data_IF_653788830142
#
_entry.id   IF_653788830142
#
_cell.length_a   1.000
_cell.length_b   1.000
_cell.length_c   1.000
_cell.angle_alpha   90.00
_cell.angle_beta   90.00
_cell.angle_gamma   90.00
#
_symmetry.space_group_name_H-M   'P 1'
#
loop_
_entity.id
_entity.type
_entity.pdbx_description
1 polymer ?
#
# COMPACT_ATOMS: atom_id res chain seq x y z
N UNK A 1 -1.23 -27.73 -0.50
CA UNK A 1 -1.75 -27.92 -1.85
C UNK A 1 -1.16 -26.85 -2.68
N UNK A 2 -0.51 -26.89 -4.15
CA UNK A 2 0.21 -26.24 -5.10
C UNK A 2 -0.62 -25.61 -6.28
N UNK A 3 -1.00 -24.88 -5.98
CA UNK A 3 -2.48 -24.34 -7.29
C UNK A 3 -1.06 -23.23 -8.29
N UNK A 4 -1.82 -23.98 -9.60
CA UNK A 4 -1.51 -23.09 -10.80
C UNK A 4 -1.67 -21.41 -10.72
N UNK A 5 -0.50 -20.59 -11.55
CA UNK A 5 -0.28 -19.57 -10.95
C UNK A 5 0.31 -18.66 -12.92
N UNK A 6 -0.12 -19.18 -13.48
CA UNK A 6 0.62 -18.97 -14.56
C UNK A 6 -0.90 -17.94 -15.36
N UNK A 7 -0.17 -16.96 -16.17
CA UNK A 7 -1.52 -16.45 -16.98
C UNK A 7 -2.57 -17.14 -18.09
N UNK A 8 -1.59 -17.90 -18.89
CA UNK A 8 -2.33 -19.21 -19.66
C UNK A 8 -2.49 -20.64 -19.35
N UNK A 9 -3.99 -21.48 -20.27
CA UNK A 9 -3.65 -22.34 -19.45
C UNK A 9 -3.18 -23.33 -19.91
N UNK A 10 -2.70 -24.15 -19.16
CA UNK A 10 -2.29 -25.48 -19.62
C UNK A 10 -2.87 -26.67 -19.42
N UNK A 11 -2.33 -27.85 -20.11
CA UNK A 11 -3.72 -29.06 -20.74
C UNK A 11 -2.69 -30.21 -20.42
N UNK A 12 -2.67 -30.92 -19.24
CA UNK A 12 -2.40 -31.81 -18.67
C UNK A 12 -3.19 -33.48 -19.55
N UNK A 13 -2.31 -34.61 -19.84
CA UNK A 13 -2.79 -35.72 -20.57
C UNK A 13 -1.68 -36.54 -19.70
N UNK A 14 -2.31 -37.95 -19.65
CA UNK A 14 -1.51 -39.38 -19.28
C UNK A 14 -0.67 -39.56 -19.97
N UNK A 15 1.19 -39.18 -19.82
CA UNK A 15 2.00 -39.71 -21.14
C UNK A 15 1.74 -40.93 -21.85
N UNK A 16 1.13 -42.06 -20.93
CA UNK A 16 0.81 -43.18 -21.41
C UNK A 16 -0.45 -43.77 -22.51
N UNK A 17 -1.28 -42.26 -22.55
CA UNK A 17 -2.16 -42.29 -23.21
C UNK A 17 -1.52 -42.02 -25.02
N UNK A 18 -0.52 -41.50 -25.01
CA UNK A 18 0.23 -40.60 -26.10
C UNK A 18 0.24 -41.82 -27.26
N UNK A 19 0.69 -42.45 -26.85
CA UNK A 19 1.30 -43.59 -27.80
C UNK A 19 0.01 -44.81 -28.39
N UNK A 20 -0.65 -44.76 -28.00
CA UNK A 20 -2.48 -44.91 -28.35
C UNK A 20 -3.72 -44.12 -29.15
N UNK A 21 -2.98 -43.15 -28.63
CA UNK A 21 -3.79 -41.87 -29.56
C UNK A 21 -3.10 -41.64 -30.98
N UNK A 22 -4.37 -40.82 -31.81
CA UNK A 22 -4.31 -40.41 -32.96
C UNK A 22 -5.78 -39.57 -33.60
N UNK A 23 -5.84 -39.33 -34.66
CA UNK A 23 -6.31 -38.65 -34.96
C UNK A 23 -8.10 -38.74 -34.93
N UNK A 24 -8.63 -39.98 -34.80
CA UNK A 24 -9.47 -41.33 -34.44
C UNK A 24 -10.06 -41.33 -33.36
N UNK A 25 -8.74 -41.19 -32.70
CA UNK A 25 -8.75 -40.99 -30.89
C UNK A 25 -7.85 -40.11 -29.80
N UNK A 26 -8.62 -39.14 -29.86
CA UNK A 26 -8.21 -37.98 -29.26
C UNK A 26 -8.14 -38.29 -27.70
N UNK A 27 -7.47 -37.26 -27.19
CA UNK A 27 -6.87 -37.62 -25.89
C UNK A 27 -7.15 -36.59 -25.24
N UNK A 28 -7.88 -36.74 -24.25
CA UNK A 28 -8.60 -36.05 -22.97
C UNK A 28 -7.86 -35.44 -22.19
N UNK A 29 -7.87 -34.27 -22.11
CA UNK A 29 -6.73 -33.47 -21.63
C UNK A 29 -7.57 -32.50 -20.46
N UNK A 30 -6.66 -32.42 -18.69
CA UNK A 30 -7.38 -32.15 -17.47
C UNK A 30 -6.96 -30.51 -18.19
N UNK A 31 -7.74 -29.31 -18.71
CA UNK A 31 -7.77 -28.34 -18.46
C UNK A 31 -7.28 -27.46 -16.93
N UNK A 32 -5.99 -26.88 -16.93
CA UNK A 32 -5.54 -26.74 -15.63
C UNK A 32 -5.20 -25.09 -16.21
N UNK A 33 -5.95 -24.54 -14.96
CA UNK A 33 -5.99 -23.06 -15.87
C UNK A 33 -5.63 -21.81 -14.26
N UNK A 34 -5.92 -20.76 -14.00
CA UNK A 34 -4.67 -19.90 -12.83
C UNK A 34 -6.12 -20.23 -11.82
N UNK A 35 -5.30 -20.71 -10.32
CA UNK A 35 -5.96 -21.24 -9.36
C UNK A 35 -6.07 -22.88 -9.35
N UNK A 36 -6.35 -23.59 -10.56
CA UNK A 36 -6.58 -24.73 -10.30
C UNK A 36 -5.65 -25.52 -9.57
N UNK A 37 -5.64 -26.53 -8.79
CA UNK A 37 -5.08 -27.20 -8.11
C UNK A 37 -4.27 -28.23 -9.30
N UNK A 38 -2.75 -27.99 -8.76
CA UNK A 38 -1.55 -28.49 -9.70
C UNK A 38 -0.67 -29.71 -8.71
N UNK A 39 -1.26 -29.74 -7.38
CA UNK A 39 -0.42 -31.08 -6.43
C UNK A 39 -0.23 -32.04 -7.41
N UNK A 40 -1.51 -32.70 -7.99
CA UNK A 40 -1.17 -33.88 -8.90
C UNK A 40 0.04 -34.31 -9.59
N UNK A 41 0.42 -33.07 -10.47
CA UNK A 41 1.23 -32.85 -11.83
C UNK A 41 2.81 -32.87 -11.24
N UNK A 42 2.91 -32.07 -9.80
CA UNK A 42 4.02 -32.04 -9.49
C UNK A 42 4.83 -33.53 -8.86
N UNK A 43 5.74 -33.98 -9.05
CA UNK A 43 6.65 -34.84 -8.44
C UNK A 43 7.13 -34.45 -6.68
N UNK A 44 8.08 -35.75 -6.58
CA UNK A 44 8.87 -35.13 -5.19
C UNK A 44 9.96 -34.27 -5.50
N UNK A 45 10.03 -33.66 -4.36
CA UNK A 45 11.01 -32.50 -4.36
C UNK A 45 10.56 -31.14 -4.45
N UNK A 46 9.02 -30.91 -4.84
CA UNK A 46 8.28 -29.64 -5.25
C UNK A 46 7.92 -29.57 -3.38
N UNK A 47 8.60 -28.41 -2.90
CA UNK A 47 8.20 -27.33 -1.66
C UNK A 47 7.45 -26.72 -1.82
N UNK A 48 6.67 -26.24 -0.85
CA UNK A 48 6.10 -24.64 -0.47
C UNK A 48 6.96 -24.33 0.74
N UNK A 49 7.79 -23.04 0.11
CA UNK A 49 8.46 -22.49 0.84
C UNK A 49 7.66 -21.16 1.84
N UNK A 50 8.58 -20.13 2.46
CA UNK A 50 7.75 -19.28 2.63
C UNK A 50 6.97 -18.22 1.68
N UNK A 51 5.93 -17.95 1.85
CA UNK A 51 5.15 -16.76 1.14
C UNK A 51 4.50 -17.51 0.10
N UNK A 52 3.99 -18.74 0.12
CA UNK A 52 3.50 -19.50 -0.83
C UNK A 52 4.43 -19.61 -2.17
N UNK A 53 5.83 -19.46 -1.93
CA UNK A 53 6.57 -19.61 -3.24
C UNK A 53 6.81 -20.96 -3.29
N UNK A 54 7.25 -21.51 -4.18
CA UNK A 54 7.61 -22.80 -4.89
C UNK A 54 8.86 -22.98 -4.90
N UNK A 55 9.90 -23.83 -4.77
CA UNK A 55 10.69 -24.12 -4.82
C UNK A 55 11.57 -26.06 -5.22
N UNK A 56 12.10 -26.06 -6.47
CA UNK A 56 11.99 -27.13 -6.94
C UNK A 56 11.23 -27.79 -7.47
N UNK A 57 10.40 -27.28 -8.07
CA UNK A 57 9.28 -27.33 -9.01
C UNK A 57 10.11 -28.76 -9.92
N UNK A 58 9.58 -29.87 -10.08
CA UNK A 58 9.64 -31.43 -10.92
C UNK A 58 8.36 -31.75 -11.13
N UNK A 59 8.36 -31.69 -12.48
CA UNK A 59 7.05 -32.37 -13.52
C UNK A 59 6.92 -34.08 -13.14
N UNK A 60 6.00 -34.30 -13.11
CA UNK A 60 5.79 -35.91 -13.25
C UNK A 60 5.75 -36.35 -14.26
N UNK A 61 7.00 -37.60 -14.40
CA UNK A 61 7.30 -37.85 -15.78
C UNK A 61 5.51 -38.60 -16.59
N UNK A 62 4.61 -39.02 -15.48
CA UNK A 62 2.91 -39.75 -15.86
C UNK A 62 2.50 -38.98 -16.55
N UNK A 63 2.57 -37.02 -16.39
CA UNK A 63 1.71 -36.85 -17.17
C UNK A 63 3.04 -35.72 -18.35
N UNK A 64 2.12 -35.82 -19.27
CA UNK A 64 2.83 -34.23 -20.60
C UNK A 64 2.03 -33.41 -20.60
N UNK A 65 2.54 -32.03 -20.25
CA UNK A 65 1.89 -31.16 -19.68
C UNK A 65 2.20 -30.14 -21.28
N UNK A 66 0.95 -29.48 -21.69
CA UNK A 66 1.35 -28.87 -23.25
C UNK A 66 0.13 -26.97 -22.56
N UNK A 67 1.28 -26.49 -23.85
CA UNK A 67 0.96 -24.87 -23.85
C UNK A 67 0.38 -24.78 -25.25
N UNK A 68 -0.38 -23.86 -25.41
CA UNK A 68 -0.50 -23.04 -26.32
C UNK A 68 0.93 -22.10 -27.35
N UNK A 69 0.93 -22.70 -28.32
CA UNK A 69 1.83 -21.77 -29.34
C UNK A 69 1.98 -20.29 -29.29
N UNK A 70 2.15 -19.16 -28.56
CA UNK A 70 1.89 -17.76 -28.70
C UNK A 70 2.16 -17.24 -30.10
N UNK A 71 1.33 -17.13 -30.92
CA UNK A 71 1.42 -17.32 -32.49
C UNK A 71 1.77 -15.36 -32.99
N UNK A 72 2.19 -14.69 -31.84
CA UNK A 72 2.19 -13.44 -31.88
C UNK A 72 4.13 -12.79 -32.19
N UNK A 73 3.99 -11.78 -33.15
CA UNK A 73 5.21 -11.18 -33.94
C UNK A 73 6.14 -12.11 -34.18
N UNK A 74 5.68 -12.32 -35.56
CA UNK A 74 7.03 -12.02 -36.72
C UNK A 74 5.95 -12.46 -38.44
N UNK A 75 5.92 -12.16 -39.64
CA UNK A 75 5.69 -12.18 -40.86
C UNK A 75 6.08 -13.35 -41.57
N UNK A 76 6.13 -14.39 -40.50
CA UNK A 76 6.46 -16.16 -40.74
C UNK A 76 5.55 -17.35 -40.02
N UNK A 77 4.33 -17.75 -40.39
CA UNK A 77 3.53 -18.87 -40.12
C UNK A 77 4.43 -19.96 -39.82
N UNK A 78 4.31 -19.93 -38.46
CA UNK A 78 5.52 -21.07 -37.58
C UNK A 78 5.15 -22.75 -37.93
N UNK A 79 3.75 -22.68 -38.49
CA UNK A 79 3.09 -24.19 -39.03
C UNK A 79 4.33 -24.37 -39.92
N UNK A 80 5.51 -25.55 -40.24
CA UNK A 80 6.53 -25.66 -41.35
C UNK A 80 5.76 -27.20 -41.16
N UNK A 81 4.83 -26.92 -42.59
CA UNK A 81 4.09 -28.46 -43.55
C UNK A 81 4.62 -28.31 -44.97
N UNK A 82 4.76 -29.65 -45.36
CA UNK A 82 4.95 -29.92 -46.79
C UNK A 82 3.61 -30.61 -47.22
N UNK A 83 3.73 -30.32 -48.26
CA UNK A 83 2.53 -30.71 -49.26
C UNK A 83 3.31 -31.88 -50.69
N UNK A 84 2.50 -32.83 -50.21
CA UNK A 84 2.83 -33.99 -51.57
C UNK A 84 1.53 -34.64 -51.59
N UNK A 85 0.96 -34.14 -53.71
CA UNK A 85 -0.03 -34.64 -54.24
C UNK A 85 -1.35 -33.66 -53.68
N UNK A 86 -1.33 -32.67 -53.09
CA UNK A 86 -2.48 -32.07 -52.60
C UNK A 86 -3.02 -32.04 -51.12
N UNK A 87 -1.92 -32.80 -50.70
CA UNK A 87 -2.13 -33.21 -49.03
C UNK A 87 -1.18 -32.77 -48.30
N UNK A 88 -1.49 -31.84 -47.21
CA UNK A 88 -0.98 -31.35 -46.38
C UNK A 88 -0.30 -31.98 -45.21
N UNK A 89 1.14 -32.19 -44.81
CA UNK A 89 2.00 -32.92 -44.05
C UNK A 89 2.48 -32.07 -42.57
N UNK A 90 3.06 -32.82 -41.54
CA UNK A 90 4.19 -31.98 -41.14
C UNK A 90 5.09 -32.10 -41.76
N UNK A 91 6.13 -30.91 -41.50
CA UNK A 91 7.72 -31.29 -42.13
C UNK A 91 8.05 -31.64 -41.40
N UNK A 92 9.20 -32.41 -41.67
CA UNK A 92 10.53 -33.39 -41.07
C UNK A 92 10.18 -34.52 -39.92
N UNK A 93 8.78 -35.10 -40.77
CA UNK A 93 8.23 -36.07 -40.07
C UNK A 93 8.36 -36.16 -38.07
N UNK A 94 7.87 -34.49 -37.99
CA UNK A 94 7.52 -34.51 -36.55
C UNK A 94 5.58 -34.88 -35.90
N UNK A 95 5.37 -35.15 -35.13
CA UNK A 95 4.04 -35.27 -34.64
C UNK A 95 3.35 -34.23 -34.25
N UNK A 96 2.18 -33.41 -34.34
CA UNK A 96 1.54 -32.33 -33.90
C UNK A 96 0.29 -32.72 -32.76
N UNK A 97 0.29 -32.15 -31.63
CA UNK A 97 -0.54 -31.60 -30.73
C UNK A 97 -1.53 -30.60 -31.28
N UNK A 98 -3.11 -30.73 -31.12
CA UNK A 98 -3.67 -29.74 -31.38
C UNK A 98 -5.05 -29.72 -30.56
N UNK A 99 -5.26 -28.58 -29.84
CA UNK A 99 -6.43 -28.51 -29.07
C UNK A 99 -7.74 -28.06 -30.11
N UNK A 100 -8.59 -29.05 -29.45
CA UNK A 100 -9.76 -28.66 -30.26
C UNK A 100 -10.72 -27.81 -28.99
N UNK A 101 -11.21 -26.43 -29.27
CA UNK A 101 -11.81 -25.84 -28.23
C UNK A 101 -13.38 -26.29 -27.96
N UNK A 102 -13.92 -26.98 -29.11
CA UNK A 102 -15.71 -27.23 -28.66
C UNK A 102 -15.30 -28.66 -28.28
N UNK A 103 -14.58 -29.67 -28.38
CA UNK A 103 -14.45 -30.82 -27.91
C UNK A 103 -13.76 -30.95 -26.47
N UNK A 104 -12.99 -30.06 -26.29
CA UNK A 104 -11.98 -29.97 -25.38
C UNK A 104 -10.51 -30.80 -25.07
N UNK A 105 -10.59 -31.46 -26.39
CA UNK A 105 -9.82 -32.99 -26.56
C UNK A 105 -8.35 -32.39 -27.02
N UNK A 106 -7.16 -33.16 -26.73
CA UNK A 106 -6.25 -32.89 -27.68
C UNK A 106 -5.86 -34.15 -28.87
N UNK A 107 -5.93 -33.39 -30.08
CA UNK A 107 -5.60 -34.35 -31.33
C UNK A 107 -4.64 -34.35 -31.14
N UNK A 108 -4.12 -35.71 -30.99
CA UNK A 108 -2.30 -36.33 -31.62
C UNK A 108 -2.74 -36.66 -33.29
N UNK A 109 -1.59 -35.66 -34.01
CA UNK A 109 -1.59 -35.98 -35.27
C UNK A 109 0.09 -36.86 -35.40
N UNK A 110 0.16 -38.02 -35.94
CA UNK A 110 1.24 -38.52 -36.02
C UNK A 110 1.85 -38.14 -37.27
N UNK A 111 2.93 -38.53 -37.13
CA UNK A 111 4.17 -37.81 -38.41
C UNK A 111 3.68 -38.43 -39.59
N UNK A 112 3.58 -37.57 -40.70
CA UNK A 112 2.98 -38.25 -41.75
C UNK A 112 1.28 -38.63 -42.16
N UNK A 113 0.90 -37.96 -41.14
CA UNK A 113 -0.77 -38.13 -41.23
C UNK A 113 -1.51 -36.66 -41.73
N UNK A 114 -2.79 -36.59 -42.45
CA UNK A 114 -2.98 -35.44 -42.85
C UNK A 114 -3.60 -34.22 -42.00
N UNK A 115 -2.96 -33.09 -42.11
CA UNK A 115 -2.85 -31.70 -41.53
C UNK A 115 -4.37 -30.78 -41.75
N UNK A 116 -4.76 -30.85 -43.33
CA UNK A 116 -5.30 -30.08 -44.01
C UNK A 116 -7.07 -29.82 -43.36
N UNK A 117 -7.40 -30.83 -42.69
CA UNK A 117 -8.61 -30.51 -41.59
C UNK A 117 -8.19 -29.29 -40.87
N UNK A 118 -7.33 -29.41 -40.11
CA UNK A 118 -6.96 -28.50 -39.39
C UNK A 118 -6.61 -26.86 -39.37
N UNK A 119 -6.32 -26.48 -40.37
CA UNK A 119 -4.96 -25.49 -40.91
C UNK A 119 -5.59 -25.02 -42.38
N UNK A 120 -5.64 -23.36 -42.61
CA UNK A 120 -5.77 -22.89 -43.66
C UNK A 120 -4.74 -22.27 -44.77
N UNK A 121 -5.07 -21.95 -45.53
CA UNK A 121 -3.73 -21.57 -46.23
C UNK A 121 -4.20 -19.75 -46.57
N UNK A 122 -2.80 -19.73 -46.27
CA UNK A 122 -3.14 -18.37 -46.32
C UNK A 122 -2.61 -17.55 -47.51
N UNK A 123 -3.66 -16.87 -48.30
CA UNK A 123 -3.72 -16.25 -49.46
C UNK A 123 -2.29 -15.82 -49.77
N UNK A 124 -1.54 -15.91 -51.01
CA UNK A 124 -0.60 -14.93 -51.83
C UNK A 124 0.61 -15.43 -50.95
N UNK A 125 0.98 -16.61 -50.14
CA UNK A 125 2.20 -17.48 -49.95
C UNK A 125 2.38 -18.98 -50.16
N UNK A 126 2.72 -19.28 -50.88
CA UNK A 126 3.02 -20.60 -50.98
C UNK A 126 3.82 -21.04 -49.56
N UNK A 127 3.62 -22.52 -49.44
CA UNK A 127 3.70 -23.23 -48.28
C UNK A 127 3.23 -22.73 -46.72
N UNK A 128 2.59 -21.82 -46.81
CA UNK A 128 2.43 -21.13 -45.83
C UNK A 128 0.83 -21.47 -45.23
N UNK A 129 0.61 -21.51 -43.79
CA UNK A 129 -0.44 -21.82 -43.47
C UNK A 129 -0.75 -21.43 -41.82
N UNK A 130 -2.17 -20.94 -41.67
CA UNK A 130 -2.68 -20.66 -40.36
C UNK A 130 -3.00 -21.54 -39.74
N UNK A 131 -3.78 -21.73 -38.28
CA UNK A 131 -4.89 -22.68 -37.87
C UNK A 131 -6.04 -22.37 -37.75
N UNK A 132 -6.77 -22.64 -38.24
CA UNK A 132 -8.27 -22.62 -38.00
C UNK A 132 -9.30 -22.07 -36.80
N UNK A 133 -10.08 -21.32 -36.84
CA UNK A 133 -10.33 -20.66 -35.57
C UNK A 133 -10.94 -21.19 -34.20
N UNK A 134 -11.12 -22.58 -34.32
CA UNK A 134 -11.55 -24.03 -33.73
C UNK A 134 -10.04 -24.67 -32.80
N UNK A 135 -8.97 -24.62 -33.60
CA UNK A 135 -8.06 -25.11 -33.17
C UNK A 135 -6.96 -24.46 -33.00
N UNK A 136 -6.25 -24.80 -31.56
CA UNK A 136 -4.92 -23.94 -31.13
C UNK A 136 -3.79 -25.06 -31.11
N UNK A 137 -2.25 -24.85 -32.08
CA UNK A 137 -1.26 -25.83 -31.85
C UNK A 137 -0.76 -25.64 -30.52
N UNK A 138 -0.41 -26.80 -30.09
CA UNK A 138 0.01 -27.25 -28.56
C UNK A 138 1.89 -27.44 -29.04
N UNK A 139 2.37 -27.04 -27.87
CA UNK A 139 3.84 -27.87 -27.50
C UNK A 139 4.06 -28.05 -26.32
N UNK A 140 4.82 -29.08 -25.86
CA UNK A 140 5.13 -29.98 -24.63
C UNK A 140 6.06 -28.81 -23.89
N UNK A 141 5.81 -28.76 -22.44
CA UNK A 141 6.26 -27.99 -21.22
C UNK A 141 6.76 -28.58 -20.53
N UNK A 142 5.99 -29.99 -20.56
CA UNK A 142 7.38 -30.85 -19.60
C UNK A 142 8.17 -32.02 -20.19
N UNK A 143 9.61 -31.19 -20.04
CA UNK A 143 10.82 -32.47 -20.33
C UNK A 143 11.13 -33.76 -20.05
N UNK A 144 10.15 -33.90 -18.63
CA UNK A 144 10.34 -35.20 -18.18
C UNK A 144 9.38 -36.39 -18.67
N UNK A 145 8.85 -35.87 -19.69
CA UNK A 145 7.93 -36.84 -20.13
C UNK A 145 8.18 -37.04 -21.55
N UNK A 146 9.24 -36.77 -21.55
CA UNK A 146 10.11 -37.08 -23.10
C UNK A 146 9.40 -37.55 -24.10
N UNK A 147 8.87 -36.59 -24.82
CA UNK A 147 7.80 -36.88 -25.82
C UNK A 147 8.47 -35.90 -27.27
N UNK A 148 8.98 -36.78 -28.18
CA UNK A 148 9.71 -36.15 -29.78
C UNK A 148 9.04 -35.41 -30.20
N UNK A 149 9.24 -34.03 -30.63
CA UNK A 149 9.26 -33.19 -31.59
C UNK A 149 7.58 -32.86 -32.30
N UNK A 150 7.35 -31.62 -31.45
CA UNK A 150 5.93 -31.17 -32.12
C UNK A 150 6.29 -30.00 -33.31
N UNK A 151 5.41 -30.00 -33.99
CA UNK A 151 5.01 -28.90 -34.95
C UNK A 151 5.22 -27.82 -34.38
N UNK A 152 5.65 -26.69 -35.06
CA UNK A 152 5.28 -25.22 -34.77
C UNK A 152 5.68 -24.92 -33.26
N UNK A 153 6.49 -25.42 -32.32
CA UNK A 153 7.39 -25.10 -31.36
C UNK A 153 7.81 -23.75 -31.26
N UNK A 154 7.52 -23.08 -30.49
CA UNK A 154 8.10 -21.09 -30.36
C UNK A 154 9.65 -21.84 -30.17
N UNK A 155 10.83 -20.76 -30.76
CA UNK A 155 12.25 -20.68 -30.95
C UNK A 155 13.28 -21.15 -29.45
N UNK A 156 12.02 -20.28 -28.58
CA UNK A 156 12.28 -20.61 -27.10
C UNK A 156 11.13 -21.30 -26.32
N UNK A 157 11.35 -22.09 -26.09
CA UNK A 157 9.66 -22.85 -25.14
C UNK A 157 9.87 -22.00 -24.20
N UNK A 158 8.58 -21.88 -23.59
CA UNK A 158 8.48 -21.28 -22.08
C UNK A 158 8.90 -23.07 -21.45
N UNK A 159 9.25 -22.86 -20.34
CA UNK A 159 9.12 -24.06 -19.61
C UNK A 159 8.62 -23.66 -18.17
N UNK A 160 7.73 -24.64 -17.49
CA UNK A 160 7.10 -24.30 -16.32
C UNK A 160 7.82 -24.44 -15.30
N UNK A 161 8.19 -23.34 -14.52
CA UNK A 161 9.48 -23.43 -13.03
C UNK A 161 8.39 -23.22 -12.22
N UNK A 162 9.47 -23.01 -11.18
CA UNK A 162 8.77 -22.28 -9.64
C UNK A 162 8.21 -20.79 -9.54
N UNK A 163 8.09 -19.78 -10.63
CA UNK A 163 7.28 -19.08 -11.25
C UNK A 163 5.80 -19.16 -11.38
N UNK A 164 5.32 -20.21 -11.99
CA UNK A 164 4.38 -20.67 -12.70
C UNK A 164 3.47 -21.51 -11.59
N UNK A 165 3.74 -21.58 -10.12
CA UNK A 165 2.62 -22.63 -9.46
C UNK A 165 3.30 -22.16 -7.97
N UNK A 166 1.90 -21.64 -7.52
CA UNK A 166 2.00 -21.07 -5.91
C UNK A 166 1.44 -22.37 -5.06
N UNK A 167 1.86 -22.22 -3.36
CA UNK A 167 1.43 -22.76 -2.20
C UNK A 167 0.05 -22.18 -1.77
N UNK A 168 -0.75 -22.95 -1.27
CA UNK A 168 -1.73 -22.38 -0.95
C UNK A 168 -1.77 -21.32 0.24
N UNK A 169 -2.28 -20.54 0.49
CA UNK A 169 -2.00 -19.53 1.31
C UNK A 169 -2.02 -19.67 3.07
N UNK A 170 -2.81 -20.87 3.43
CA UNK A 170 -3.19 -21.30 4.51
C UNK A 170 -2.11 -21.60 5.00
N UNK A 171 -1.01 -21.56 4.64
CA UNK A 171 0.77 -21.97 5.38
C UNK A 171 1.24 -20.54 5.66
N UNK A 172 0.98 -19.58 4.91
CA UNK A 172 2.04 -18.23 5.20
C UNK A 172 1.60 -18.07 6.62
N UNK A 173 1.73 -18.63 7.81
CA UNK A 173 1.51 -17.76 9.44
C UNK A 173 2.92 -17.31 9.33
N UNK A 174 2.11 -16.00 10.11
CA UNK A 174 3.87 -15.39 11.03
C UNK A 174 3.35 -16.09 12.41
N UNK A 175 4.45 -16.13 13.17
CA UNK A 175 4.40 -16.34 14.67
C UNK A 175 5.42 -15.72 15.40
N UNK A 176 4.79 -15.42 16.90
CA UNK A 176 5.11 -14.83 17.70
C UNK A 176 6.19 -15.42 18.33
N UNK A 177 6.74 -14.87 19.59
CA UNK A 177 7.81 -15.41 20.36
C UNK A 177 6.95 -16.70 20.78
N UNK A 178 6.10 -16.40 21.54
CA UNK A 178 5.37 -17.87 22.04
C UNK A 178 4.74 -18.98 21.27
N UNK A 179 4.95 -18.27 19.75
CA UNK A 179 4.36 -20.16 18.63
C UNK A 179 3.00 -19.63 18.31
N UNK A 180 2.27 -18.63 18.68
CA UNK A 180 0.97 -18.62 18.24
C UNK A 180 0.71 -17.37 17.02
N UNK A 181 -0.20 -17.79 16.45
CA UNK A 181 -0.11 -17.29 14.63
C UNK A 181 -0.60 -15.45 15.06
N UNK A 182 0.18 -14.83 14.42
CA UNK A 182 0.42 -13.75 14.35
C UNK A 182 -0.41 -13.59 12.84
N UNK A 183 -1.91 -12.33 13.12
CA UNK A 183 -2.80 -12.17 11.93
C UNK A 183 -2.34 -11.14 11.64
N UNK A 184 -2.36 -10.64 10.19
CA UNK A 184 -1.92 -9.69 9.64
C UNK A 184 -2.23 -8.20 10.01
N UNK A 185 -2.81 -8.21 11.33
CA UNK A 185 -3.46 -7.06 11.47
C UNK A 185 -3.20 -6.44 12.99
N UNK A 186 -2.48 -7.55 14.01
CA UNK A 186 -1.31 -7.34 14.88
C UNK A 186 -0.18 -7.09 14.89
N UNK A 187 0.31 -7.15 12.99
CA UNK A 187 1.38 -7.21 12.53
C UNK A 187 2.18 -5.28 12.96
N UNK A 188 0.93 -4.75 13.59
CA UNK A 188 1.33 -3.20 13.89
C UNK A 188 1.96 -2.79 15.30
N UNK A 189 1.84 -4.11 15.60
CA UNK A 189 3.34 -3.99 17.27
C UNK A 189 4.38 -4.33 17.10
N UNK A 190 4.47 -4.67 15.77
CA UNK A 190 6.12 -5.23 15.67
C UNK A 190 6.82 -4.24 14.80
N UNK A 191 6.25 -3.13 14.51
CA UNK A 191 6.47 -1.90 13.86
C UNK A 191 6.46 -0.57 14.84
N UNK A 192 6.96 0.26 14.55
CA UNK A 192 7.01 1.33 15.49
C UNK A 192 6.07 2.77 14.66
N UNK A 193 5.90 3.76 15.34
CA UNK A 193 5.17 4.58 14.42
C UNK A 193 6.18 5.21 13.24
N UNK A 194 7.17 5.28 13.05
CA UNK A 194 7.44 5.63 11.98
C UNK A 194 7.71 4.53 10.72
N UNK A 195 6.72 3.41 11.04
CA UNK A 195 6.61 2.53 10.23
C UNK A 195 8.01 1.50 9.85
N UNK A 196 9.19 1.16 10.72
CA UNK A 196 10.30 0.40 10.71
C UNK A 196 10.15 -0.97 11.69
N UNK A 197 9.88 -1.93 10.74
CA UNK A 197 9.67 -3.29 11.55
C UNK A 197 10.97 -3.10 13.31
N UNK A 198 10.75 -3.56 13.79
CA UNK A 198 11.06 -3.79 15.42
C UNK A 198 11.29 -4.95 15.67
N UNK A 199 11.16 -6.05 14.84
CA UNK A 199 11.79 -7.79 15.36
C UNK A 199 10.55 -8.16 16.23
N UNK A 200 10.69 -9.69 16.41
CA UNK A 200 10.22 -10.22 17.23
C UNK A 200 9.04 -11.61 16.41
N UNK A 201 8.70 -11.24 15.08
CA UNK A 201 8.42 -11.84 14.54
C UNK A 201 9.13 -12.87 14.00
N UNK A 202 8.45 -14.50 13.63
CA UNK A 202 9.16 -15.71 13.31
C UNK A 202 8.11 -16.70 11.83
N UNK A 203 8.71 -17.57 11.38
CA UNK A 203 7.67 -17.59 10.21
C UNK A 203 8.12 -19.37 10.26
N UNK A 204 7.61 -19.63 11.51
CA UNK A 204 7.79 -20.86 12.01
C UNK A 204 6.94 -21.64 13.31
N UNK A 205 6.42 -22.09 13.63
CA UNK A 205 5.43 -22.21 14.94
C UNK A 205 6.65 -22.77 16.33
N UNK A 206 7.86 -22.97 16.57
CA UNK A 206 8.99 -23.26 16.98
C UNK A 206 9.68 -21.88 17.22
N UNK A 207 9.44 -20.78 16.79
CA UNK A 207 10.32 -19.51 16.74
C UNK A 207 11.56 -19.85 16.37
N UNK A 208 12.31 -20.82 15.52
CA UNK A 208 13.76 -21.02 14.93
C UNK A 208 13.72 -20.30 13.63
N UNK A 209 13.14 -19.87 13.11
CA UNK A 209 13.33 -18.83 11.93
C UNK A 209 12.49 -17.45 12.13
N UNK A 210 13.77 -16.56 12.32
CA UNK A 210 13.61 -14.74 12.47
C UNK A 210 13.37 -14.38 11.73
N UNK A 211 12.28 -13.38 11.50
CA UNK A 211 12.01 -12.71 10.44
C UNK A 211 12.95 -11.18 10.33
N UNK A 212 13.35 -11.03 9.66
CA UNK A 212 14.13 -9.45 9.42
C UNK A 212 14.43 -8.75 8.35
N UNK A 213 14.94 -7.56 8.44
CA UNK A 213 14.82 -6.36 7.62
C UNK A 213 15.28 -7.15 6.23
N UNK A 214 16.84 -7.76 6.40
CA UNK A 214 17.20 -8.59 5.50
C UNK A 214 17.70 -9.47 5.97
N UNK A 215 17.45 -10.89 5.26
CA UNK A 215 18.25 -11.86 5.57
C UNK A 215 19.09 -12.48 4.96
N UNK A 216 19.83 -11.82 4.09
CA UNK A 216 21.54 -11.95 3.58
C UNK A 216 21.42 -13.88 3.17
N UNK A 217 22.23 -14.25 3.89
CA UNK A 217 23.02 -15.59 3.17
C UNK A 217 22.72 -16.79 4.84
N UNK A 218 21.91 -16.10 5.77
CA UNK A 218 21.53 -16.98 6.76
C UNK A 218 20.58 -17.57 6.39
N UNK A 219 20.24 -18.74 6.88
CA UNK A 219 19.33 -19.86 6.34
C UNK A 219 18.48 -20.17 7.22
N UNK A 220 18.81 -19.44 8.73
CA UNK A 220 17.71 -19.68 9.80
C UNK A 220 16.63 -17.87 9.76
N UNK A 221 16.89 -17.09 8.95
CA UNK A 221 16.88 -15.94 8.85
C UNK A 221 15.71 -15.90 7.32
N UNK A 222 14.55 -14.87 7.38
CA UNK A 222 13.79 -14.61 6.36
C UNK A 222 13.04 -13.28 6.37
N UNK A 223 13.44 -12.34 5.24
CA UNK A 223 13.08 -11.12 5.20
C UNK A 223 11.68 -10.95 5.52
N UNK A 224 11.18 -9.81 5.99
CA UNK A 224 10.01 -9.81 6.25
C UNK A 224 9.03 -9.41 5.03
N UNK A 225 9.92 -8.51 4.00
CA UNK A 225 9.34 -8.51 2.81
C UNK A 225 8.85 -9.89 2.03
N UNK A 226 9.40 -10.62 2.34
CA UNK A 226 8.24 -12.04 1.94
C UNK A 226 7.07 -12.01 2.14
N UNK A 227 6.38 -11.67 3.64
CA UNK A 227 5.27 -11.95 4.31
C UNK A 227 4.22 -10.72 4.43
N UNK A 228 5.01 -9.54 4.09
CA UNK A 228 4.85 -8.14 4.34
C UNK A 228 4.84 -7.02 3.44
N UNK A 229 4.08 -6.43 3.17
CA UNK A 229 3.92 -5.63 1.82
C UNK A 229 3.96 -3.90 2.94
N UNK A 230 5.74 -3.48 2.85
CA UNK A 230 5.75 -2.07 2.89
C UNK A 230 4.97 -1.15 2.06
N UNK A 231 3.87 -0.12 2.42
CA UNK A 231 3.33 0.50 2.08
C UNK A 231 4.22 2.25 2.42
N UNK A 232 5.20 2.76 2.17
CA UNK A 232 6.16 3.45 2.56
C UNK A 232 5.10 5.08 1.79
N UNK A 233 3.73 5.58 2.70
CA UNK A 233 3.61 7.08 2.48
C UNK A 233 4.42 7.93 3.13
N UNK A 234 4.35 8.99 2.81
CA UNK A 234 4.64 10.25 3.50
C UNK A 234 3.69 10.46 4.59
N UNK A 235 3.99 10.74 5.42
CA UNK A 235 3.36 11.15 7.22
C UNK A 235 4.00 12.35 7.15
N UNK A 236 2.93 13.38 7.34
CA UNK A 236 3.17 14.70 7.63
C UNK A 236 4.11 14.88 8.72
N UNK A 237 4.66 15.72 9.57
CA UNK A 237 4.91 16.00 10.82
C UNK A 237 3.94 16.44 11.52
N UNK A 238 3.80 16.03 13.09
CA UNK A 238 2.95 16.76 13.98
C UNK A 238 3.40 18.20 13.75
N UNK A 239 1.89 18.87 13.48
CA UNK A 239 1.92 20.34 14.06
C UNK A 239 1.45 20.63 15.21
N UNK A 240 2.90 21.49 15.83
CA UNK A 240 2.97 22.25 17.32
C UNK A 240 2.58 23.81 16.84
N UNK A 241 2.07 24.67 17.50
CA UNK A 241 1.72 26.08 17.74
C UNK A 241 1.88 26.29 19.46
N UNK A 242 2.23 26.98 19.08
CA UNK A 242 2.54 28.10 20.66
C UNK A 242 1.55 29.82 20.51
N UNK A 243 0.90 29.57 21.35
CA UNK A 243 0.01 31.25 21.48
C UNK A 243 0.68 31.57 22.72
N UNK A 244 0.86 32.84 22.63
CA UNK A 244 1.87 34.00 23.90
C UNK A 244 0.70 34.27 24.70
N UNK A 245 0.71 34.03 25.90
CA UNK A 245 -0.35 34.59 26.85
C UNK A 245 0.18 34.85 28.49
N UNK A 246 0.61 36.31 28.04
CA UNK A 246 1.07 36.82 29.04
C UNK A 246 2.08 38.42 28.67
N UNK A 247 2.22 39.29 29.78
CA UNK A 247 3.25 40.24 29.64
C UNK A 247 4.87 40.09 29.30
N UNK A 248 5.02 39.22 30.14
CA UNK A 248 6.65 38.61 30.08
C UNK A 248 6.91 37.60 28.83
N UNK A 249 8.17 37.91 28.53
CA UNK A 249 8.83 36.70 27.25
C UNK A 249 9.19 35.58 27.94
N UNK A 250 8.84 34.99 28.81
CA UNK A 250 9.22 33.71 29.81
C UNK A 250 8.62 32.64 29.25
N UNK A 251 9.04 31.39 29.19
CA UNK A 251 8.68 30.16 28.22
C UNK A 251 7.18 29.86 28.98
N UNK A 252 7.33 30.07 30.23
CA UNK A 252 5.68 29.63 30.85
C UNK A 252 4.46 30.95 30.71
N UNK A 253 5.08 31.62 29.94
CA UNK A 253 3.28 32.10 29.57
C UNK A 253 3.15 32.03 27.84
N UNK A 254 3.45 31.00 27.40
CA UNK A 254 2.96 30.31 26.67
C UNK A 254 2.34 28.57 26.79
N UNK A 255 1.46 28.92 25.97
CA UNK A 255 0.27 27.97 25.54
C UNK A 255 1.01 26.91 24.83
N UNK A 256 1.41 25.96 24.66
CA UNK A 256 1.91 24.74 23.41
C UNK A 256 0.86 24.07 23.33
N UNK A 257 0.34 23.73 22.35
CA UNK A 257 -0.16 22.64 21.41
C UNK A 257 0.22 21.97 20.66
N UNK A 258 0.36 20.66 20.56
CA UNK A 258 1.01 19.59 19.31
C UNK A 258 -0.45 18.77 18.89
N UNK A 259 -0.80 18.91 17.68
CA UNK A 259 -1.57 17.98 16.88
C UNK A 259 -0.44 16.79 16.15
N UNK A 260 -1.04 15.75 16.68
CA UNK A 260 -0.19 14.83 16.23
C UNK A 260 -0.69 14.66 14.76
N UNK A 261 -0.65 13.21 13.99
CA UNK A 261 -0.89 13.65 12.20
C UNK A 261 -2.08 12.41 12.35
N UNK A 262 -3.00 12.68 11.89
CA UNK A 262 -4.48 12.31 12.29
C UNK A 262 -4.56 11.72 10.63
N UNK A 263 -3.79 11.57 9.89
CA UNK A 263 -4.19 10.75 8.69
C UNK A 263 -3.99 9.40 8.84
N UNK A 264 -4.52 8.49 8.08
CA UNK A 264 -4.95 6.85 7.88
C UNK A 264 -3.85 6.38 7.70
N UNK A 265 -2.74 7.04 6.92
CA UNK A 265 -1.30 6.34 7.61
C UNK A 265 -0.46 6.98 9.00
N UNK A 266 -0.62 7.89 9.02
CA UNK A 266 -0.58 8.73 10.64
C UNK A 266 -0.94 7.88 11.75
N UNK A 267 -1.99 7.58 11.57
CA UNK A 267 -3.13 6.86 13.00
C UNK A 267 -2.56 5.12 12.64
N UNK A 268 -1.64 4.52 11.34
CA UNK A 268 -1.48 3.26 11.46
C UNK A 268 -2.44 2.52 10.59
N UNK A 269 -3.72 2.98 10.23
CA UNK A 269 -5.13 2.39 9.55
C UNK A 269 -4.53 1.82 8.23
N UNK A 270 -3.95 2.85 7.48
CA UNK A 270 -3.09 2.31 6.30
C UNK A 270 -2.38 0.89 6.06
N UNK A 271 -2.38 0.59 7.31
CA UNK A 271 -1.02 -0.19 7.11
C UNK A 271 -1.70 -2.04 6.87
N UNK A 272 -2.77 -1.69 6.29
CA UNK A 272 -3.85 -3.13 6.20
C UNK A 272 -4.33 -3.48 4.89
N UNK A 273 -3.18 -3.72 3.98
CA UNK A 273 -3.03 -4.60 2.84
C UNK A 273 -2.03 -5.62 2.71
N UNK A 274 -2.18 -7.02 3.39
CA UNK A 274 -1.58 -7.84 2.99
C UNK A 274 -1.79 -8.52 1.18
N UNK A 275 -0.67 -8.15 0.87
CA UNK A 275 -0.16 -9.41 -0.81
C UNK A 275 -1.42 -10.43 -1.24
N UNK A 276 -1.71 -11.32 0.14
CA UNK A 276 -2.53 -11.84 0.20
C UNK A 276 -3.60 -12.74 0.88
N UNK A 277 -4.07 -11.67 1.79
CA UNK A 277 -5.56 -11.70 2.50
C UNK A 277 -6.26 -10.64 1.91
N UNK A 278 -6.93 -11.35 0.81
CA UNK A 278 -8.10 -10.49 0.17
C UNK A 278 -9.19 -10.53 1.52
N UNK A 279 -10.03 -9.99 1.49
CA UNK A 279 -11.09 -9.55 2.54
C UNK A 279 -12.14 -10.40 3.11
N UNK A 280 -11.76 -11.83 2.67
CA UNK A 280 -12.64 -13.02 2.52
C UNK A 280 -12.09 -14.09 3.57
N UNK A 281 -11.81 -14.14 4.47
CA UNK A 281 -10.95 -15.22 5.87
C UNK A 281 -12.72 -15.81 6.36
N UNK A 282 -13.02 -17.20 5.72
CA UNK A 282 -13.95 -18.04 5.78
C UNK A 282 -14.68 -17.77 7.35
N UNK A 283 -13.82 -17.66 8.28
CA UNK A 283 -13.79 -17.80 9.70
C UNK A 283 -14.05 -16.37 10.67
N UNK A 284 -14.04 -15.10 9.77
CA UNK A 284 -14.40 -13.63 10.06
C UNK A 284 -13.16 -13.04 11.14
N UNK A 285 -12.02 -13.72 11.52
CA UNK A 285 -11.16 -13.28 12.76
C UNK A 285 -10.30 -12.18 11.61
N UNK A 286 -10.14 -11.86 10.66
CA UNK A 286 -9.65 -10.48 10.13
C UNK A 286 -11.15 -9.43 10.29
N UNK A 287 -12.21 -9.40 9.88
CA UNK A 287 -13.28 -8.71 10.45
C UNK A 287 -13.06 -8.39 11.66
N UNK A 288 -12.99 -9.03 12.83
CA UNK A 288 -12.65 -8.96 14.43
C UNK A 288 -11.81 -7.97 14.14
N UNK A 289 -10.42 -8.30 13.63
CA UNK A 289 -9.43 -7.25 13.97
C UNK A 289 -9.08 -6.17 13.12
N UNK A 290 -10.30 -6.08 12.03
CA UNK A 290 -10.54 -4.99 11.82
C UNK A 290 -11.03 -3.67 12.14
N UNK A 291 -12.14 -4.39 13.36
CA UNK A 291 -12.60 -2.91 13.95
C UNK A 291 -11.16 -2.93 15.20
N UNK A 292 -10.70 -4.21 16.03
CA UNK A 292 -9.88 -3.31 16.82
C UNK A 292 -8.73 -2.75 16.07
N UNK A 293 -8.54 -2.83 15.27
CA UNK A 293 -7.36 -1.54 14.57
C UNK A 293 -8.03 -0.50 14.33
N UNK A 294 -9.44 -0.20 13.94
CA UNK A 294 -10.00 1.43 13.49
C UNK A 294 -10.38 1.47 14.90
N UNK A 295 -10.77 1.03 16.23
CA UNK A 295 -10.54 0.98 17.35
C UNK A 295 -9.63 1.88 18.00
N UNK A 296 -8.87 1.32 18.02
CA UNK A 296 -7.55 1.72 18.32
C UNK A 296 -7.04 3.28 17.69
N UNK A 297 -6.96 3.52 16.14
CA UNK A 297 -7.00 5.04 15.74
C UNK A 297 -8.06 5.68 16.11
N UNK A 298 -9.39 5.28 16.35
CA UNK A 298 -10.47 6.16 16.82
C UNK A 298 -10.10 6.48 18.24
N UNK A 299 -8.95 5.89 19.06
CA UNK A 299 -8.91 5.89 20.66
C UNK A 299 -7.63 6.99 20.59
N UNK A 300 -7.20 6.94 19.57
CA UNK A 300 -5.79 8.38 18.77
C UNK A 300 -6.62 9.32 18.59
N UNK A 301 -7.43 9.51 17.81
CA UNK A 301 -8.51 10.50 17.47
C UNK A 301 -9.00 11.22 18.49
N UNK A 302 -9.36 10.69 19.72
CA UNK A 302 -10.36 11.19 20.83
C UNK A 302 -9.34 11.54 21.50
N UNK A 303 -8.21 10.95 22.20
CA UNK A 303 -7.76 11.22 23.14
C UNK A 303 -7.03 12.39 22.43
N UNK A 304 -6.75 12.84 21.02
CA UNK A 304 -6.08 13.78 20.68
C UNK A 304 -7.05 15.41 21.08
N UNK A 305 -8.60 15.12 20.34
CA UNK A 305 -9.74 15.98 20.87
C UNK A 305 -9.69 16.47 22.34
N UNK A 306 -9.68 15.36 23.30
CA UNK A 306 -9.69 15.24 24.75
C UNK A 306 -8.72 16.54 25.11
N UNK A 307 -7.11 16.27 24.46
CA UNK A 307 -5.80 17.41 24.77
C UNK A 307 -6.18 18.81 23.76
N UNK A 308 -6.71 19.05 23.08
CA UNK A 308 -7.55 20.14 22.19
C UNK A 308 -8.62 20.86 23.22
N UNK A 309 -9.31 19.85 23.88
CA UNK A 309 -10.49 20.29 24.74
C UNK A 309 -9.38 20.86 25.66
N UNK A 310 -8.93 20.24 27.00
CA UNK A 310 -7.95 20.64 27.71
C UNK A 310 -7.50 22.18 27.58
N UNK A 311 -6.84 22.21 26.10
CA UNK A 311 -6.01 23.76 25.81
C UNK A 311 -6.91 24.67 25.47
N UNK A 312 -8.17 24.11 25.30
CA UNK A 312 -9.17 25.58 24.97
C UNK A 312 -9.80 26.20 26.42
N UNK A 313 -10.20 25.59 27.05
CA UNK A 313 -10.37 25.59 28.60
C UNK A 313 -9.24 26.32 29.42
N UNK A 314 -7.62 25.94 29.16
CA UNK A 314 -6.68 26.63 29.75
C UNK A 314 -6.37 28.04 28.96
N UNK A 315 -7.12 28.19 27.29
CA UNK A 315 -7.24 29.19 27.00
C UNK A 315 -8.05 30.35 27.48
N UNK A 316 -9.55 30.14 27.87
CA UNK A 316 -10.20 30.42 27.91
C UNK A 316 -9.99 30.69 29.52
N UNK A 317 -9.77 30.25 30.64
CA UNK A 317 -8.86 30.57 31.85
C UNK A 317 -7.90 31.66 31.74
N UNK A 318 -7.02 31.34 30.85
CA UNK A 318 -6.34 32.63 30.84
C UNK A 318 -6.25 34.02 29.94
N UNK A 319 -7.83 33.97 29.29
CA UNK A 319 -8.60 34.87 28.56
C UNK A 319 -9.06 35.95 29.73
N UNK A 320 -9.75 35.28 30.77
CA UNK A 320 -10.33 35.89 31.80
C UNK A 320 -9.35 35.79 32.64
N UNK A 321 -8.37 35.63 33.09
CA UNK A 321 -7.53 35.92 33.85
C UNK A 321 -6.63 37.66 33.42
N UNK A 322 -5.97 37.40 32.03
CA UNK A 322 -5.50 38.37 31.31
C UNK A 322 -6.50 39.91 31.37
N UNK A 323 -8.20 39.69 31.17
CA UNK A 323 -9.27 40.84 31.22
C UNK A 323 -8.89 40.78 31.93
N UNK A 324 -8.65 40.73 33.33
CA UNK A 324 -8.66 40.96 34.40
C UNK A 324 -7.76 41.91 34.91
N UNK A 325 -6.30 41.71 34.43
CA UNK A 325 -5.51 41.89 34.16
C UNK A 325 -5.56 43.16 33.60
N UNK A 326 -5.76 43.36 32.69
CA UNK A 326 -5.90 44.65 31.49
C UNK A 326 -6.82 45.97 32.37
N UNK A 327 -7.69 44.98 32.85
CA UNK A 327 -8.71 46.21 33.61
C UNK A 327 -7.86 46.85 34.92
N UNK A 328 -7.52 45.82 35.43
CA UNK A 328 -6.74 46.60 36.96
C UNK A 328 -5.32 47.35 36.52
N UNK A 329 -4.64 46.96 35.32
CA UNK A 329 -3.66 47.97 35.05
C UNK A 329 -4.29 49.16 34.50
N UNK A 330 -5.04 49.21 33.38
CA UNK A 330 -5.62 50.30 32.91
C UNK A 330 -6.27 51.06 33.71
N UNK A 331 -7.21 50.61 35.11
CA UNK A 331 -7.33 51.39 36.29
C UNK A 331 -6.09 51.88 36.77
N UNK A 332 -4.80 51.16 37.33
CA UNK A 332 -3.78 51.76 37.60
C UNK A 332 -3.37 52.96 36.84
N UNK A 333 -3.54 52.89 35.48
CA UNK A 333 -2.76 53.71 34.54
C UNK A 333 -4.03 55.01 34.40
N UNK A 334 -4.95 54.99 34.28
CA UNK A 334 -5.78 55.91 35.01
C UNK A 334 -6.07 56.26 36.21
N UNK A 335 -5.24 56.16 37.31
CA UNK A 335 -5.19 56.89 38.76
C UNK A 335 -4.18 57.95 38.94
N UNK A 336 -2.94 56.99 38.05
CA UNK A 336 -1.39 57.85 37.68
C UNK A 336 -1.77 58.92 36.70
N UNK A 337 -2.57 58.73 35.33
CA UNK A 337 -2.53 59.61 34.45
C UNK A 337 -3.82 60.31 34.13
N UNK A 338 -4.72 60.17 34.51
CA UNK A 338 -6.22 61.09 34.61
C UNK A 338 -6.41 61.88 35.83
N UNK A 339 -6.23 63.58 35.84
CA UNK A 339 -6.87 64.26 36.86
C UNK A 339 -7.90 64.02 37.39
N UNK A 340 -8.27 64.13 38.40
CA UNK A 340 -9.75 64.43 39.09
C UNK A 340 -10.09 66.13 38.88
N UNK A 341 -10.80 65.97 37.72
CA UNK A 341 -11.51 66.85 36.94
C UNK A 341 -11.88 68.03 38.58
N UNK A 342 -12.63 67.61 39.43
CA UNK A 342 -13.10 68.53 40.92
C UNK A 342 -11.85 69.25 40.90
N UNK A 343 -10.78 68.58 41.63
CA UNK A 343 -9.25 69.23 42.10
C UNK A 343 -9.03 70.12 41.15
N UNK A 344 -8.50 69.94 39.42
CA UNK A 344 -8.35 70.68 38.56
C UNK A 344 -9.18 71.85 38.64
N UNK A 345 -10.50 71.50 38.54
CA UNK A 345 -11.11 72.93 38.22
C UNK A 345 -11.40 73.68 39.82
N UNK A 346 -11.14 73.04 40.60
CA UNK A 346 -10.50 74.52 42.03
C UNK A 346 -9.35 75.02 41.74
N UNK A 347 -8.09 74.24 41.34
CA UNK A 347 -7.42 74.79 41.25
C UNK A 347 -7.02 75.93 40.04
N UNK A 348 -7.96 75.32 39.30
CA UNK A 348 -8.09 76.44 38.11
C UNK A 348 -8.66 77.41 38.21
N UNK A 349 -9.98 77.62 38.94
CA UNK A 349 -10.77 78.71 39.39
C UNK A 349 -10.15 79.50 40.42
N UNK A 350 -9.13 79.21 41.25
CA UNK A 350 -8.18 79.24 42.41
C UNK A 350 -7.41 80.55 41.70
N UNK A 351 -6.87 79.79 40.66
CA UNK A 351 -5.77 80.61 40.00
C UNK A 351 -6.58 81.54 38.73
N UNK A 352 -7.64 81.61 38.28
CA UNK A 352 -8.48 82.51 37.72
C UNK A 352 -8.83 83.95 38.71
N UNK A 353 -9.10 83.60 39.88
CA UNK A 353 -9.56 84.73 40.58
C UNK A 353 -8.25 85.25 41.34
N UNK A 354 -6.84 84.10 41.27
CA UNK A 354 -5.60 84.95 41.79
C UNK A 354 -5.41 86.06 40.38
N UNK A 355 -5.64 85.43 39.28
CA UNK A 355 -5.33 86.40 38.03
C UNK A 355 -5.86 87.76 37.78
N UNK A 356 -7.37 87.56 38.52
CA UNK A 356 -8.47 88.62 38.60
C UNK A 356 -7.66 89.73 39.53
N UNK A 357 -7.44 89.12 40.72
CA UNK A 357 -6.84 89.89 41.63
C UNK A 357 -5.67 90.53 41.38
N UNK A 358 -4.77 89.59 41.20
CA UNK A 358 -3.34 90.19 40.68
C UNK A 358 -3.53 91.45 39.15
N UNK A 359 -4.18 91.36 38.63
CA UNK A 359 -4.61 92.47 37.77
C UNK A 359 -5.54 93.63 38.61
N UNK A 360 -6.31 93.26 39.47
CA UNK A 360 -6.45 94.60 40.41
C UNK A 360 -5.80 95.38 41.16
N UNK A 361 -4.91 94.45 42.19
CA UNK A 361 -3.85 94.83 42.45
C UNK A 361 -2.81 95.58 41.74
N UNK A 362 -2.44 95.21 40.55
CA UNK A 362 -1.74 95.84 40.06
C UNK A 362 -2.30 97.00 39.48
N UNK A 363 -3.50 97.30 39.23
CA UNK A 363 -4.55 98.49 38.80
C UNK A 363 -4.24 99.33 39.77
N UNK A 364 -4.32 98.95 40.72
CA UNK A 364 -4.22 99.80 42.76
C UNK A 364 -2.80 100.67 42.98
N UNK A 365 -1.97 99.23 42.58
CA UNK A 365 -0.68 100.16 43.09
C UNK A 365 0.16 100.86 41.94
N UNK A 366 -0.85 100.59 40.57
CA UNK A 366 -0.13 101.93 39.71
C UNK A 366 -0.82 103.30 40.05
N UNK A 367 -2.20 102.89 40.09
CA UNK A 367 -2.77 104.23 40.81
C UNK A 367 -2.37 104.84 41.66
N UNK A 368 -1.85 104.46 42.75
CA UNK A 368 -1.40 104.71 44.30
C UNK A 368 0.39 105.28 43.74
N UNK A 369 0.87 104.82 43.01
CA UNK A 369 1.96 105.67 42.04
C UNK A 369 1.97 107.12 41.50
N UNK A 370 0.75 106.75 41.03
CA UNK A 370 0.52 108.09 40.07
C UNK A 370 -0.34 108.98 41.53
N UNK A 371 -0.58 108.90 42.41
CA UNK A 371 -1.42 109.26 43.85
C UNK A 371 -0.36 109.72 44.32
N UNK A 372 1.29 109.76 44.21
CA UNK A 372 1.78 110.10 44.92
C UNK A 372 2.40 111.28 44.22
N UNK A 373 3.11 110.87 42.93
CA UNK A 373 3.49 111.80 41.75
C UNK A 373 1.96 113.22 41.99
N UNK A 374 0.82 112.92 41.76
CA UNK A 374 0.13 113.86 42.35
C UNK A 374 0.23 114.88 43.59
N UNK A 375 0.94 114.45 45.26
CA UNK A 375 1.41 114.71 45.99
C UNK A 375 2.96 115.68 46.09
N UNK A 376 3.72 115.05 44.68
CA UNK A 376 4.62 115.93 44.96
C UNK A 376 4.69 117.19 43.76
N UNK A 377 3.87 117.73 42.80
CA UNK A 377 3.35 118.91 42.22
C UNK A 377 2.05 119.13 42.90
#
# INVERSE_FOLDING_TARGET
MVNYNGTDNIYAVNAASIQASGVSSPMTADVISKGSDATKYLGAGTTVGASSTISGTNLKPDYAIFKNTKLENEPANQITTSTVNGTVYSSANKDAYIFDTDTQNIIHVKAGEDLSKYIDKIKGENGKYTMKDQYRLLYNVNGNANITGTLGAPTTPDTLGDKDFKGAVAENQLYDADGEVVAGMALHKYFNDNGDYTGGLFADKDATKKVVIDAGTDTNTVSYSRYIMKWSEKIVAPLTFNVHAGADSDLENRISATIDTMSAAGLGVNKLSSKSIGIVDPTGDNAREAIDVVGEGLRRVSTQRSILGAIQNRLEHTISNLDNVVENTTAAESAIRDTDMADEMVKFSNNQVLLQAGQSILAQANQANQGVLSLLQ
#
